data_IF_098600760010
#
_entry.id   IF_098600760010
#
_cell.length_a   1.000
_cell.length_b   1.000
_cell.length_c   1.000
_cell.angle_alpha   90.00
_cell.angle_beta   90.00
_cell.angle_gamma   90.00
#
_symmetry.space_group_name_H-M   'P 1'
#
loop_
_entity.id
_entity.type
_entity.pdbx_description
1 polymer ?
#
# COMPACT_ATOMS: atom_id res chain seq x y z
N UNK A 1 -10.72 7.60 50.63
CA UNK A 1 -10.24 6.89 49.27
C UNK A 1 -10.01 7.82 48.56
N UNK A 2 -8.96 8.10 48.55
CA UNK A 2 -8.47 9.42 47.45
C UNK A 2 -7.80 8.79 46.22
N UNK A 3 -7.79 9.76 45.01
CA UNK A 3 -7.81 9.56 43.76
C UNK A 3 -6.65 9.34 43.27
N UNK A 4 -6.43 7.92 42.79
CA UNK A 4 -5.55 7.74 41.66
C UNK A 4 -4.26 8.27 40.73
N UNK A 5 -3.20 8.15 40.66
CA UNK A 5 -2.50 9.45 40.04
C UNK A 5 -0.92 8.58 39.54
N UNK A 6 -1.03 7.21 38.97
CA UNK A 6 0.22 6.92 38.45
C UNK A 6 0.71 7.18 37.15
N UNK A 7 1.04 8.13 36.73
CA UNK A 7 2.30 9.01 35.71
C UNK A 7 2.70 7.70 35.28
N UNK A 8 1.91 6.81 33.98
CA UNK A 8 3.17 5.45 33.82
C UNK A 8 3.45 6.63 32.14
N UNK A 9 4.38 7.60 31.98
CA UNK A 9 5.41 8.11 30.58
C UNK A 9 6.12 6.71 30.06
N UNK A 10 5.08 6.11 28.99
CA UNK A 10 5.75 5.35 27.96
C UNK A 10 6.40 6.10 26.60
N UNK A 11 7.70 6.24 26.82
CA UNK A 11 8.40 6.71 25.58
C UNK A 11 8.64 5.95 24.35
N UNK A 12 7.94 6.94 23.61
CA UNK A 12 7.54 6.21 22.10
C UNK A 12 8.96 5.86 21.06
N UNK A 13 9.60 4.46 21.23
CA UNK A 13 10.56 4.35 20.63
C UNK A 13 9.92 4.13 19.30
N UNK A 14 10.73 5.25 18.05
CA UNK A 14 10.13 5.08 16.63
C UNK A 14 10.95 4.17 16.36
N UNK A 15 10.74 3.04 16.10
CA UNK A 15 10.95 2.00 15.28
C UNK A 15 9.96 2.68 13.86
N UNK A 16 11.13 2.88 12.67
CA UNK A 16 10.51 2.95 11.14
C UNK A 16 9.74 1.36 11.05
N UNK A 17 8.77 1.46 10.52
CA UNK A 17 7.65 0.59 10.19
C UNK A 17 7.85 0.34 8.53
N UNK A 18 8.32 -0.03 8.31
CA UNK A 18 8.61 -0.89 6.78
C UNK A 18 7.69 -1.87 7.08
N UNK A 19 6.11 -0.85 6.80
CA UNK A 19 5.01 -1.49 6.18
C UNK A 19 4.63 -2.30 5.09
N UNK A 20 5.24 -3.58 4.74
CA UNK A 20 5.06 -4.19 3.98
C UNK A 20 3.84 -5.37 4.13
N UNK A 21 2.90 -5.24 3.35
CA UNK A 21 1.74 -6.28 3.47
C UNK A 21 1.29 -6.95 2.70
N UNK A 22 1.57 -8.63 2.71
CA UNK A 22 1.09 -9.43 1.77
C UNK A 22 0.04 -10.21 1.61
N UNK A 23 -1.07 -9.83 0.21
CA UNK A 23 -2.10 -10.18 0.77
C UNK A 23 -2.57 -11.21 -0.24
N UNK A 24 -1.75 -12.41 -0.36
CA UNK A 24 -1.83 -13.36 -1.49
C UNK A 24 -3.53 -13.96 -1.54
N UNK A 25 -4.24 -13.90 -2.79
CA UNK A 25 -5.59 -14.50 -2.78
C UNK A 25 -6.03 -15.47 -4.09
N UNK A 26 -6.50 -16.71 -3.99
CA UNK A 26 -6.49 -17.62 -5.57
C UNK A 26 -8.37 -16.26 -5.72
N UNK A 27 -8.40 -16.29 -6.96
CA UNK A 27 -9.65 -15.27 -7.34
C UNK A 27 -9.87 -15.75 -8.54
N UNK A 28 -11.27 -15.44 -9.11
CA UNK A 28 -11.72 -15.56 -10.57
C UNK A 28 -11.18 -14.43 -11.16
N UNK A 29 -11.14 -14.56 -12.08
CA UNK A 29 -10.57 -13.49 -13.44
C UNK A 29 -11.79 -11.88 -13.08
N UNK A 30 -13.00 -12.44 -13.15
CA UNK A 30 -13.89 -11.15 -12.93
C UNK A 30 -13.12 -10.60 -11.63
N UNK A 31 -13.38 -11.21 -10.21
CA UNK A 31 -12.59 -10.78 -9.15
C UNK A 31 -11.76 -9.80 -9.12
N UNK A 32 -10.77 -10.55 -10.08
CA UNK A 32 -9.30 -10.04 -10.06
C UNK A 32 -9.77 -8.66 -10.87
N UNK A 33 -10.09 -8.73 -11.71
CA UNK A 33 -10.27 -7.33 -12.56
C UNK A 33 -11.20 -6.25 -11.95
N UNK A 34 -11.92 -6.73 -10.62
CA UNK A 34 -12.92 -5.94 -10.25
C UNK A 34 -11.66 -4.97 -9.18
N UNK A 35 -10.80 -5.53 -8.77
CA UNK A 35 -9.79 -4.86 -7.59
C UNK A 35 -8.47 -4.27 -8.61
N UNK A 36 -8.08 -4.70 -9.91
CA UNK A 36 -7.52 -3.75 -10.84
C UNK A 36 -8.19 -2.79 -11.42
N UNK A 37 -9.82 -2.37 -11.32
CA UNK A 37 -10.43 -1.31 -11.60
C UNK A 37 -9.69 -0.45 -10.58
N UNK A 38 -10.41 -0.84 -9.26
CA UNK A 38 -10.38 0.08 -8.11
C UNK A 38 -9.08 0.30 -8.13
N UNK A 39 -7.92 0.02 -8.14
CA UNK A 39 -6.33 0.55 -7.67
C UNK A 39 -6.11 1.31 -9.02
N UNK A 40 -6.81 1.03 -10.29
CA UNK A 40 -6.98 2.08 -11.72
C UNK A 40 -7.76 3.63 -11.38
N UNK A 41 -9.04 3.52 -10.50
CA UNK A 41 -9.97 4.49 -10.42
C UNK A 41 -8.89 5.24 -9.10
N UNK A 42 -8.50 4.41 -8.21
CA UNK A 42 -7.46 5.05 -7.10
C UNK A 42 -6.29 5.96 -7.36
N UNK A 43 -5.63 5.07 -8.02
CA UNK A 43 -4.56 6.12 -8.87
C UNK A 43 -4.98 7.25 -9.79
N UNK A 44 -6.41 7.67 -10.46
CA UNK A 44 -6.47 8.74 -11.35
C UNK A 44 -7.00 9.55 -10.50
N UNK A 45 -7.33 9.19 -9.06
CA UNK A 45 -8.00 9.76 -8.00
C UNK A 45 -7.12 10.73 -7.03
N UNK A 46 -5.72 10.10 -7.15
CA UNK A 46 -4.92 10.11 -6.38
C UNK A 46 -4.47 9.60 -4.81
N UNK A 47 -5.50 8.48 -4.26
CA UNK A 47 -5.50 7.36 -3.47
C UNK A 47 -6.52 7.00 -3.87
N UNK A 48 -5.28 5.37 -3.56
CA UNK A 48 -6.29 3.98 -3.40
C UNK A 48 -6.67 3.59 -2.32
N UNK A 49 -8.01 3.11 -2.32
CA UNK A 49 -8.26 2.21 -1.20
C UNK A 49 -9.03 0.55 -1.54
N UNK A 50 -8.31 -0.07 -0.82
CA UNK A 50 -8.65 -1.36 -0.72
C UNK A 50 -9.52 -1.85 0.66
N UNK A 51 -10.88 -2.34 0.01
CA UNK A 51 -11.57 -2.97 1.55
C UNK A 51 -11.09 -4.26 1.31
N UNK A 52 -11.67 -4.75 2.88
CA UNK A 52 -11.04 -5.92 2.91
C UNK A 52 -10.45 -6.81 4.74
N UNK A 53 -10.38 -7.29 4.96
CA UNK A 53 -10.03 -7.63 6.34
C UNK A 53 -8.33 -7.45 6.60
N UNK A 54 -7.66 -7.26 5.35
CA UNK A 54 -6.19 -6.69 5.38
C UNK A 54 -6.17 -5.55 4.39
N UNK A 55 -7.78 -4.65 4.41
CA UNK A 55 -8.10 -3.81 3.59
C UNK A 55 -6.79 -2.27 3.99
N UNK A 56 -6.62 -1.05 3.17
CA UNK A 56 -5.76 -0.10 3.02
C UNK A 56 -5.96 0.83 2.15
N UNK A 57 -5.37 2.25 2.60
CA UNK A 57 -5.35 2.95 1.93
C UNK A 57 -3.90 3.80 1.83
N UNK A 58 -3.84 3.76 0.65
CA UNK A 58 -2.34 4.61 -0.29
C UNK A 58 -2.60 5.95 -0.77
N UNK A 59 -1.80 7.11 -0.35
CA UNK A 59 -1.92 7.94 -1.21
C UNK A 59 -1.09 8.21 -2.42
N UNK A 60 -1.60 8.88 -3.36
CA UNK A 60 -0.42 8.28 -4.96
C UNK A 60 -0.22 9.68 -5.16
N UNK A 61 1.33 10.35 -5.60
CA UNK A 61 1.09 11.47 -5.87
C UNK A 61 1.03 11.79 -7.74
N UNK A 62 0.99 13.11 -8.04
CA UNK A 62 0.68 13.22 -9.39
C UNK A 62 1.51 12.61 -9.98
N UNK A 63 2.96 12.27 -9.83
CA UNK A 63 3.66 11.86 -11.14
C UNK A 63 4.48 10.85 -10.35
N UNK A 64 4.36 8.72 -10.38
CA UNK A 64 5.11 8.27 -10.19
C UNK A 64 6.01 7.62 -10.99
N UNK A 65 6.84 6.22 -11.07
CA UNK A 65 7.28 5.53 -11.78
C UNK A 65 6.14 4.35 -11.97
N UNK A 66 6.25 3.41 -12.96
CA UNK A 66 5.46 2.61 -13.37
C UNK A 66 6.29 1.46 -14.36
N UNK A 67 6.49 0.54 -12.98
CA UNK A 67 6.91 -0.65 -14.26
C UNK A 67 5.70 -2.01 -14.30
N UNK A 68 5.97 -2.53 -15.48
CA UNK A 68 5.21 -3.68 -15.45
C UNK A 68 5.89 -4.85 -15.96
N UNK A 69 6.07 -5.81 -15.49
CA UNK A 69 6.83 -7.31 -15.44
C UNK A 69 5.96 -8.36 -15.59
N UNK A 70 6.30 -9.08 -16.27
CA UNK A 70 6.00 -10.48 -16.61
C UNK A 70 6.86 -11.71 -17.18
N UNK A 71 6.55 -12.56 -15.85
CA UNK A 71 8.12 -13.45 -15.78
C UNK A 71 7.10 -14.76 -16.14
N UNK A 72 7.88 -16.00 -16.82
CA UNK A 72 7.46 -17.12 -17.26
C UNK A 72 8.46 -18.40 -16.68
N UNK A 73 8.23 -18.85 -15.59
CA UNK A 73 8.70 -20.12 -15.35
C UNK A 73 8.53 -21.37 -15.64
N UNK A 74 9.06 -22.72 -14.92
CA UNK A 74 8.68 -24.16 -15.07
C UNK A 74 7.24 -24.02 -14.44
N UNK A 75 7.17 -23.97 -13.48
CA UNK A 75 6.33 -23.66 -12.15
C UNK A 75 5.10 -22.69 -12.39
N UNK A 76 5.12 -21.53 -12.95
CA UNK A 76 4.34 -20.14 -12.53
C UNK A 76 4.49 -19.29 -14.03
N UNK A 77 3.52 -18.37 -13.69
CA UNK A 77 3.43 -17.44 -14.75
C UNK A 77 2.78 -16.07 -13.49
N UNK A 78 3.79 -15.19 -13.97
CA UNK A 78 3.12 -13.90 -13.24
C UNK A 78 3.65 -12.64 -13.57
N UNK A 79 2.39 -12.00 -13.34
CA UNK A 79 2.10 -10.77 -14.17
C UNK A 79 2.22 -9.35 -12.80
N UNK A 80 3.63 -8.74 -12.83
CA UNK A 80 3.80 -7.32 -11.79
C UNK A 80 3.25 -5.87 -12.15
N UNK A 81 2.79 -5.36 -11.52
CA UNK A 81 2.47 -4.37 -11.73
C UNK A 81 3.04 -3.08 -10.29
N UNK A 82 3.68 -2.41 -10.48
CA UNK A 82 4.83 -1.87 -8.91
C UNK A 82 4.70 -0.20 -9.65
N UNK A 83 4.02 0.28 -9.03
CA UNK A 83 4.59 1.70 -9.04
C UNK A 83 4.59 2.26 -7.80
N UNK A 84 6.16 3.28 -8.05
CA UNK A 84 6.96 3.57 -7.08
C UNK A 84 7.28 5.07 -6.94
N UNK A 85 7.16 5.86 -5.86
CA UNK A 85 7.03 7.48 -5.71
C UNK A 85 8.09 7.58 -4.33
N UNK A 86 8.51 9.04 -4.25
CA UNK A 86 9.55 9.30 -3.10
C UNK A 86 8.73 9.56 -2.04
N UNK A 87 8.91 9.50 -0.68
CA UNK A 87 8.48 9.98 0.59
C UNK A 87 9.00 11.22 1.49
N UNK A 88 8.79 12.39 1.38
CA UNK A 88 9.11 13.44 2.25
C UNK A 88 8.49 13.80 3.72
N UNK A 89 9.15 13.49 4.78
CA UNK A 89 8.10 13.86 6.11
C UNK A 89 6.78 12.90 6.14
N UNK A 90 6.90 11.80 5.26
CA UNK A 90 6.16 10.89 5.48
C UNK A 90 4.88 11.44 4.76
N UNK A 91 5.09 11.95 3.58
CA UNK A 91 4.06 12.09 3.03
C UNK A 91 4.82 11.76 1.12
N UNK A 92 3.97 11.22 0.55
CA UNK A 92 3.89 10.61 -1.02
C UNK A 92 4.52 12.38 -1.63
N UNK A 93 5.77 12.45 -2.26
CA UNK A 93 5.90 13.27 -3.25
C UNK A 93 6.14 12.69 -4.59
N UNK A 94 5.69 14.04 -5.65
CA UNK A 94 5.91 13.58 -6.90
C UNK A 94 7.51 13.15 -7.33
N UNK A 95 7.51 12.24 -7.94
CA UNK A 95 9.20 11.87 -8.63
C UNK A 95 9.07 13.00 -10.24
N UNK A 96 10.78 13.84 -9.57
CA UNK A 96 11.20 14.08 -10.40
C UNK A 96 11.76 13.50 -11.84
N UNK A 97 11.17 14.54 -13.30
CA UNK A 97 11.21 14.01 -14.45
C UNK A 97 12.88 13.88 -15.25
#
# INVERSE_FOLDING_TARGET
MGIDDEESKTEAESAGDETEREGEQVMSRADGAEILREVADGVENGTINIEGDDGFTVAVPEHFELEVEYEVTDDEAELEIELEWPMEDGEPVSADE
#
